data_IF_075943271824
#
_entry.id   IF_075943271824
#
_cell.length_a   1.000
_cell.length_b   1.000
_cell.length_c   1.000
_cell.angle_alpha   90.00
_cell.angle_beta   90.00
_cell.angle_gamma   90.00
#
_symmetry.space_group_name_H-M   'P 1'
#
loop_
_entity.id
_entity.type
_entity.pdbx_description
1 polymer ?
#
# COMPACT_ATOMS: atom_id res chain seq x y z
N UNK A 1 14.97 -58.29 -13.77
CA UNK A 1 16.01 -57.43 -12.98
C UNK A 1 15.44 -57.10 -11.15
N UNK A 2 15.47 -57.41 -10.28
CA UNK A 2 15.86 -57.63 -9.14
C UNK A 2 14.59 -57.40 -8.38
N UNK A 3 13.88 -58.09 -7.36
CA UNK A 3 13.00 -58.05 -6.10
C UNK A 3 14.30 -57.53 -5.29
N UNK A 4 13.30 -56.62 -3.99
CA UNK A 4 13.65 -56.69 -3.26
C UNK A 4 12.99 -55.59 -2.35
N UNK A 5 11.94 -55.94 -1.67
CA UNK A 5 11.85 -55.17 -0.14
C UNK A 5 11.77 -54.31 0.89
N UNK A 6 10.33 -54.32 1.28
CA UNK A 6 10.07 -53.33 2.06
C UNK A 6 11.12 -53.10 3.45
N UNK A 7 11.37 -51.72 3.14
CA UNK A 7 11.73 -51.52 4.88
C UNK A 7 11.08 -50.52 6.03
N UNK A 8 10.11 -51.03 6.70
CA UNK A 8 9.66 -50.29 7.51
C UNK A 8 10.38 -50.41 8.62
N UNK A 9 10.90 -48.72 8.67
CA UNK A 9 11.49 -48.26 10.39
C UNK A 9 10.77 -47.66 10.91
N UNK A 10 9.86 -48.50 12.24
CA UNK A 10 9.43 -47.84 13.49
C UNK A 10 10.88 -47.40 14.26
N UNK A 11 10.78 -46.15 14.93
CA UNK A 11 11.21 -45.74 16.49
C UNK A 11 11.43 -44.43 16.42
N UNK A 12 11.16 -43.50 17.49
CA UNK A 12 10.78 -43.99 18.80
C UNK A 12 10.12 -42.46 19.23
N UNK A 13 9.31 -42.34 20.26
CA UNK A 13 8.57 -41.57 20.74
C UNK A 13 9.69 -40.18 21.24
N UNK A 14 9.18 -38.66 20.74
CA UNK A 14 9.68 -37.48 21.56
C UNK A 14 8.45 -37.02 22.58
N UNK A 15 8.13 -37.20 23.57
CA UNK A 15 8.02 -36.83 24.71
C UNK A 15 8.09 -35.83 24.48
N UNK A 16 7.29 -34.64 24.83
CA UNK A 16 6.86 -33.08 25.28
C UNK A 16 8.28 -32.18 24.72
N UNK A 17 7.85 -31.59 24.33
CA UNK A 17 7.25 -29.85 25.04
C UNK A 17 6.75 -29.18 23.87
N UNK A 18 5.34 -28.83 24.44
CA UNK A 18 4.45 -27.68 23.64
C UNK A 18 5.31 -26.40 24.24
N UNK A 19 6.28 -25.95 23.17
CA UNK A 19 6.86 -24.78 23.18
C UNK A 19 5.66 -24.13 22.50
N UNK A 20 4.80 -23.51 23.93
CA UNK A 20 3.77 -22.37 23.35
C UNK A 20 5.00 -21.13 22.68
N UNK A 21 6.21 -21.18 21.71
CA UNK A 21 6.08 -20.07 21.24
C UNK A 21 5.26 -19.36 21.04
N UNK A 22 4.90 -17.82 21.89
CA UNK A 22 4.05 -16.83 21.26
C UNK A 22 4.08 -16.80 19.78
N UNK A 23 3.19 -16.71 19.15
CA UNK A 23 3.27 -16.58 17.50
C UNK A 23 3.89 -14.80 17.49
N UNK A 24 4.91 -14.45 16.17
CA UNK A 24 5.31 -13.31 15.98
C UNK A 24 3.71 -12.63 15.92
N UNK A 25 4.17 -11.02 17.06
CA UNK A 25 3.32 -10.31 16.87
C UNK A 25 3.00 -9.38 15.69
N UNK A 26 1.32 -9.83 15.35
CA UNK A 26 1.24 -9.21 13.72
C UNK A 26 1.82 -7.80 13.80
N UNK A 27 2.68 -7.79 12.68
CA UNK A 27 3.44 -6.59 12.54
C UNK A 27 2.46 -5.92 11.70
N UNK A 28 1.49 -4.77 12.15
CA UNK A 28 1.09 -3.70 11.46
C UNK A 28 1.74 -3.11 10.44
N UNK A 29 1.16 -3.29 9.24
CA UNK A 29 2.13 -2.66 8.21
C UNK A 29 2.12 -1.14 8.66
N UNK A 30 3.84 -0.47 8.36
CA UNK A 30 3.90 0.57 8.35
C UNK A 30 2.45 1.54 7.90
N UNK A 31 1.93 2.16 8.79
CA UNK A 31 1.42 3.98 8.48
C UNK A 31 1.96 3.98 6.81
N UNK A 32 1.97 3.96 5.77
CA UNK A 32 2.19 4.49 4.48
C UNK A 32 1.17 5.69 4.71
N UNK A 33 2.13 6.46 5.68
CA UNK A 33 1.35 8.45 5.22
C UNK A 33 1.13 8.60 4.17
N UNK A 34 -0.13 9.17 4.34
CA UNK A 34 -0.74 9.53 2.28
C UNK A 34 0.32 10.62 2.01
N UNK A 35 1.00 10.02 1.13
CA UNK A 35 2.22 10.49 0.16
C UNK A 35 1.60 11.96 -0.01
N UNK A 36 2.04 13.41 -0.23
CA UNK A 36 1.68 14.42 -1.02
C UNK A 36 1.19 14.50 -2.24
N UNK A 37 0.49 14.38 -2.95
CA UNK A 37 0.11 14.44 -4.53
C UNK A 37 0.10 16.08 -5.07
N UNK A 38 0.81 15.88 -6.03
CA UNK A 38 0.52 17.02 -7.28
C UNK A 38 -0.78 16.59 -8.67
N UNK A 39 -1.65 17.74 -8.71
CA UNK A 39 -2.50 17.61 -9.80
C UNK A 39 -2.44 18.83 -10.76
N UNK A 40 -2.20 18.62 -12.21
CA UNK A 40 -2.85 19.29 -13.09
C UNK A 40 -4.17 19.86 -13.49
N UNK A 41 -4.56 20.91 -12.78
CA UNK A 41 -6.23 21.16 -13.19
C UNK A 41 -6.85 21.48 -14.18
N UNK A 42 -7.82 21.59 -14.42
CA UNK A 42 -8.35 22.86 -15.81
C UNK A 42 -9.16 23.77 -14.81
N UNK A 43 -9.28 23.95 -13.76
CA UNK A 43 -9.56 24.81 -12.53
C UNK A 43 -9.44 24.40 -11.28
N UNK A 44 -9.40 25.63 -10.51
CA UNK A 44 -9.00 25.38 -8.39
C UNK A 44 -10.16 26.30 -8.24
N UNK A 45 -10.47 26.15 -6.73
CA UNK A 45 -11.11 26.68 -6.33
C UNK A 45 -9.90 26.18 -4.80
N UNK A 46 -9.18 27.47 -4.54
CA UNK A 46 -8.64 27.38 -3.36
C UNK A 46 -9.31 27.87 -2.08
N UNK A 47 -10.83 28.02 -2.26
CA UNK A 47 -11.15 28.03 -0.96
C UNK A 47 -11.92 26.77 -0.01
N UNK A 48 -11.81 25.86 -1.41
CA UNK A 48 -12.73 24.73 -0.94
C UNK A 48 -11.44 23.55 -0.95
N UNK A 49 -10.22 24.27 -1.48
CA UNK A 49 -9.15 23.20 -2.31
C UNK A 49 -9.31 21.90 -2.99
N UNK A 50 -10.48 22.13 -3.77
CA UNK A 50 -10.78 21.65 -4.74
C UNK A 50 -10.27 21.76 -6.39
N UNK A 51 -10.42 20.99 -7.17
CA UNK A 51 -10.03 21.37 -8.68
C UNK A 51 -10.93 20.16 -9.82
N UNK A 52 -10.64 20.46 -10.57
CA UNK A 52 -11.78 20.03 -12.04
C UNK A 52 -11.03 19.54 -13.12
N UNK A 53 -11.05 18.27 -13.54
CA UNK A 53 -10.95 17.88 -14.77
C UNK A 53 -8.89 17.57 -14.26
N UNK A 54 -8.91 17.08 -12.93
CA UNK A 54 -7.26 16.99 -12.47
C UNK A 54 -6.55 15.54 -12.84
N UNK A 55 -5.20 15.55 -12.94
CA UNK A 55 -4.18 14.44 -13.49
C UNK A 55 -3.29 14.47 -12.47
N UNK A 56 -3.63 13.45 -12.06
CA UNK A 56 -1.99 13.77 -10.99
C UNK A 56 -0.76 13.55 -11.82
N UNK A 57 0.50 14.38 -11.04
CA UNK A 57 1.45 14.37 -11.71
C UNK A 57 2.47 14.22 -10.77
N UNK A 58 4.08 13.71 -11.06
CA UNK A 58 4.94 13.66 -10.20
C UNK A 58 5.91 15.39 -10.32
N UNK A 59 6.18 15.80 -9.10
CA UNK A 59 7.08 17.22 -9.05
C UNK A 59 7.51 17.78 -9.79
N UNK A 60 8.37 16.79 -10.83
CA UNK A 60 9.31 17.29 -12.05
C UNK A 60 8.64 17.93 -12.84
N UNK A 61 7.08 17.73 -13.09
CA UNK A 61 5.91 18.06 -14.24
C UNK A 61 5.03 19.26 -13.62
N UNK A 62 5.52 19.73 -12.86
CA UNK A 62 4.58 20.67 -11.87
C UNK A 62 4.52 21.98 -12.79
N UNK A 63 5.76 22.31 -13.48
CA UNK A 63 5.90 23.65 -14.34
C UNK A 63 5.55 23.68 -15.62
N UNK A 64 5.08 22.16 -15.97
CA UNK A 64 4.49 22.32 -17.34
C UNK A 64 2.36 22.27 -17.17
N UNK A 65 2.40 22.96 -16.15
CA UNK A 65 0.85 22.79 -15.56
C UNK A 65 0.42 24.18 -15.41
N UNK A 66 -0.64 24.62 -16.46
CA UNK A 66 -0.50 25.84 -15.72
C UNK A 66 -1.56 26.50 -14.17
N UNK A 67 -2.48 25.09 -14.01
CA UNK A 67 -2.84 25.26 -12.52
C UNK A 67 -2.47 23.46 -12.23
N UNK A 68 -2.12 24.23 -10.64
CA UNK A 68 -1.57 22.88 -9.82
C UNK A 68 -2.58 23.07 -8.46
N UNK A 69 -3.02 21.92 -8.60
CA UNK A 69 -3.43 21.64 -7.02
C UNK A 69 -2.75 21.03 -6.29
N UNK A 70 -2.17 21.34 -4.89
CA UNK A 70 -1.44 20.16 -4.38
C UNK A 70 -2.38 20.29 -3.05
N UNK A 71 -2.09 18.54 -2.98
CA UNK A 71 -2.97 17.99 -1.42
C UNK A 71 -1.75 17.51 -0.76
N UNK A 72 -1.51 18.07 0.84
CA UNK A 72 -0.68 17.41 1.37
C UNK A 72 -1.62 16.45 2.07
N UNK A 73 -0.89 14.86 2.20
CA UNK A 73 -1.46 13.99 2.99
C UNK A 73 -3.20 13.64 2.01
N UNK A 74 -3.69 13.64 2.70
CA UNK A 74 -5.40 13.29 1.65
C UNK A 74 -5.89 13.79 0.59
N UNK A 75 -6.13 12.92 0.11
CA UNK A 75 -7.01 13.39 -1.25
C UNK A 75 -7.87 12.40 -1.67
N UNK A 76 -8.66 12.55 -2.29
CA UNK A 76 -9.59 12.10 -2.87
C UNK A 76 -10.03 11.99 -4.48
N UNK A 77 -10.01 11.85 -5.43
CA UNK A 77 -10.62 11.84 -6.96
C UNK A 77 -11.83 11.20 -7.30
N UNK A 78 -12.69 11.97 -7.77
CA UNK A 78 -14.19 11.42 -8.18
C UNK A 78 -14.15 12.06 -9.78
N UNK A 79 -14.70 11.50 -10.71
CA UNK A 79 -15.19 11.66 -12.02
C UNK A 79 -14.11 12.94 -12.28
N UNK A 80 -12.83 12.93 -12.18
CA UNK A 80 -12.29 14.13 -12.57
C UNK A 80 -11.74 15.41 -11.48
N UNK A 81 -12.96 15.55 -10.81
CA UNK A 81 -12.59 16.38 -9.39
C UNK A 81 -11.62 15.80 -8.49
N UNK A 82 -10.84 16.80 -8.09
CA UNK A 82 -9.53 16.23 -6.91
C UNK A 82 -10.25 17.00 -5.49
N UNK A 83 -10.44 16.42 -4.51
CA UNK A 83 -10.96 17.30 -3.42
C UNK A 83 -9.72 17.44 -2.05
N UNK A 84 -8.55 17.65 -1.70
CA UNK A 84 -7.71 17.62 -0.79
C UNK A 84 -8.38 18.00 0.98
N UNK A 85 -8.00 17.40 2.12
CA UNK A 85 -8.66 16.97 2.78
C UNK A 85 -7.79 17.60 4.34
#
# INVERSE_FOLDING_TARGET
>A
MFTKTLVFVLLAGCGVLSNNAPAPEDREPPDQGEEDQHFCCSSIDTQNWTGDGCVAINKENINSCQKVLYCPGKWAKDDGTVTCA
#
